data_IF_438493571798
#
_entry.id   IF_438493571798
#
_cell.length_a   1.000
_cell.length_b   1.000
_cell.length_c   1.000
_cell.angle_alpha   90.00
_cell.angle_beta   90.00
_cell.angle_gamma   90.00
#
_symmetry.space_group_name_H-M   'P 1'
#
loop_
_entity.id
_entity.type
_entity.pdbx_description
1 polymer ?
#
# COMPACT_ATOMS: atom_id res chain seq x y z
N UNK A 1 -5.98 10.02 -14.52
CA UNK A 1 -6.67 9.60 -13.19
C UNK A 1 -6.46 8.53 -12.32
N UNK A 2 -6.09 8.73 -10.78
CA UNK A 2 -5.90 7.55 -10.07
C UNK A 2 -4.86 6.56 -10.72
N UNK A 3 -3.41 6.19 -10.51
CA UNK A 3 -2.99 4.97 -10.68
C UNK A 3 -3.02 4.38 -9.15
N UNK A 4 -2.91 2.83 -9.51
CA UNK A 4 -3.46 2.01 -7.74
C UNK A 4 -1.97 2.05 -7.24
N UNK A 5 -1.45 2.55 -7.39
CA UNK A 5 0.10 3.15 -6.73
C UNK A 5 -0.18 3.76 -5.73
N UNK A 6 -0.84 5.10 -5.75
CA UNK A 6 -1.19 6.18 -4.71
C UNK A 6 -2.24 5.68 -4.26
N UNK A 7 -3.42 4.90 -4.48
CA UNK A 7 -4.24 4.16 -3.75
C UNK A 7 -3.72 3.03 -2.33
N UNK A 8 -2.31 2.56 -2.73
CA UNK A 8 -1.68 1.87 -1.84
C UNK A 8 -1.37 2.44 -1.18
N UNK A 9 -0.29 3.65 -1.10
CA UNK A 9 0.41 4.58 -0.60
C UNK A 9 -1.08 5.46 0.45
N UNK A 10 -2.04 5.93 -0.11
CA UNK A 10 -2.62 6.45 0.60
C UNK A 10 -3.69 5.76 1.95
N UNK A 11 -4.09 4.13 1.57
CA UNK A 11 -4.32 3.18 2.21
C UNK A 11 -3.42 2.82 3.59
N UNK A 12 -1.88 2.99 2.83
CA UNK A 12 -1.26 2.90 4.22
C UNK A 12 -0.99 3.86 5.02
N UNK A 13 -1.15 5.45 4.94
CA UNK A 13 -1.08 6.54 5.59
C UNK A 13 -2.47 6.30 6.38
N UNK A 14 -3.91 5.86 5.86
CA UNK A 14 -4.55 5.31 7.02
C UNK A 14 -4.44 4.77 7.88
N UNK A 15 -4.08 3.10 7.27
CA UNK A 15 -3.74 2.58 8.29
C UNK A 15 -2.73 2.70 9.65
N UNK A 16 -2.37 3.15 9.40
CA UNK A 16 -0.91 4.21 10.27
C UNK A 16 -1.77 5.17 10.92
N UNK A 17 -2.54 6.02 10.67
CA UNK A 17 -4.05 7.02 11.51
C UNK A 17 -4.10 5.90 12.36
N UNK A 18 -5.12 4.78 12.15
CA UNK A 18 -6.10 4.11 12.61
C UNK A 18 -4.93 3.21 13.44
N UNK A 19 -3.73 3.15 13.56
CA UNK A 19 -2.68 2.30 14.34
C UNK A 19 -2.62 3.60 16.03
N UNK A 20 -1.97 4.47 15.05
CA UNK A 20 -1.50 5.85 15.81
C UNK A 20 -3.06 6.14 17.02
N UNK A 21 -4.13 6.05 16.15
CA UNK A 21 -5.53 6.35 17.13
C UNK A 21 -5.82 5.45 18.24
N UNK A 22 -4.83 3.88 18.35
CA UNK A 22 -5.19 2.94 19.04
C UNK A 22 -6.66 2.17 18.45
N UNK A 23 -7.13 2.59 17.67
CA UNK A 23 -8.39 1.87 16.85
C UNK A 23 -8.19 0.27 16.09
N UNK A 24 -6.50 -0.04 15.83
CA UNK A 24 -6.16 -1.39 15.75
C UNK A 24 -5.17 -1.60 16.82
N UNK A 25 -4.60 -2.63 16.63
CA UNK A 25 -3.62 -3.44 17.55
C UNK A 25 -2.59 -3.33 16.58
N UNK A 26 -1.28 -3.55 17.63
CA UNK A 26 0.13 -3.38 16.88
C UNK A 26 0.27 -4.84 16.18
N UNK A 27 -0.06 -5.97 16.01
CA UNK A 27 -0.09 -7.24 15.75
C UNK A 27 -1.06 -7.05 14.20
N UNK A 28 -2.05 -6.41 14.15
CA UNK A 28 -3.14 -6.35 12.85
C UNK A 28 -2.58 -4.66 11.73
N UNK A 29 -2.12 -3.83 12.62
CA UNK A 29 -1.05 -2.63 11.54
C UNK A 29 0.09 -3.59 10.85
N UNK A 30 0.58 -4.37 11.69
CA UNK A 30 2.07 -5.35 11.20
C UNK A 30 1.36 -5.79 10.11
N UNK A 31 0.97 -6.54 9.95
CA UNK A 31 0.18 -7.75 8.72
C UNK A 31 -0.43 -7.03 8.03
N UNK A 32 -1.18 -5.72 8.10
CA UNK A 32 -1.65 -5.31 6.67
C UNK A 32 -0.39 -4.22 6.28
N UNK A 33 0.56 -3.61 7.17
CA UNK A 33 1.51 -3.11 6.46
C UNK A 33 2.13 -4.06 5.65
N UNK A 34 2.33 -5.15 5.72
CA UNK A 34 3.03 -5.96 5.30
C UNK A 34 2.16 -6.51 3.99
N UNK A 35 1.59 -6.32 3.95
CA UNK A 35 0.61 -6.65 2.60
C UNK A 35 0.62 -5.62 1.34
N UNK A 36 0.34 -4.75 2.13
CA UNK A 36 0.68 -3.31 1.61
C UNK A 36 1.97 -2.70 0.77
N UNK A 37 2.62 -3.25 1.79
CA UNK A 37 4.21 -3.70 0.76
C UNK A 37 4.33 -4.51 -0.33
N UNK A 38 3.41 -5.40 0.05
CA UNK A 38 3.59 -6.69 -1.35
C UNK A 38 2.63 -5.84 -2.01
N UNK A 39 1.60 -5.31 -2.54
CA UNK A 39 0.79 -5.01 -3.47
C UNK A 39 1.26 -3.87 -3.99
N UNK A 40 2.06 -3.08 -3.31
CA UNK A 40 2.96 -1.64 -3.74
C UNK A 40 4.07 -2.29 -4.64
N UNK A 41 4.94 -3.57 -4.65
CA UNK A 41 6.10 -3.37 -5.42
C UNK A 41 5.41 -4.67 -6.52
N UNK A 42 4.03 -5.33 -6.64
CA UNK A 42 3.23 -5.42 -7.48
C UNK A 42 3.17 -4.70 -8.22
N UNK A 43 2.36 -3.77 -8.29
CA UNK A 43 2.27 -2.14 -9.14
C UNK A 43 2.93 -2.10 -9.66
N UNK A 44 4.31 -1.62 -9.24
CA UNK A 44 5.43 -1.15 -9.70
C UNK A 44 6.04 -1.86 -10.54
N UNK A 45 5.99 -3.09 -10.45
CA UNK A 45 6.83 -3.92 -11.44
C UNK A 45 5.64 -4.16 -12.80
N UNK A 46 4.49 -3.87 -12.73
CA UNK A 46 3.09 -3.84 -13.50
C UNK A 46 3.44 -2.25 -14.57
N UNK A 47 3.67 -1.17 -13.47
CA UNK A 47 3.98 -0.23 -14.10
C UNK A 47 5.34 -0.24 -14.68
N UNK A 48 6.42 -0.76 -14.04
CA UNK A 48 7.76 -0.69 -15.24
C UNK A 48 7.46 -1.75 -16.34
N UNK A 49 6.46 -2.70 -16.34
CA UNK A 49 6.41 -3.80 -17.68
C UNK A 49 5.32 -3.16 -18.71
N UNK A 50 4.21 -2.26 -18.22
CA UNK A 50 3.94 -1.22 -19.26
C UNK A 50 4.63 -0.52 -19.63
N UNK A 51 5.36 0.69 -18.83
CA UNK A 51 6.48 1.33 -19.69
C UNK A 51 7.29 1.13 -20.73
N UNK A 52 7.53 -0.53 -20.37
CA UNK A 52 8.58 -1.07 -21.40
C UNK A 52 8.02 -1.51 -22.63
N UNK A 53 6.55 -1.92 -22.75
CA UNK A 53 5.96 -2.14 -23.72
C UNK A 53 5.03 -1.08 -24.65
N UNK A 54 5.86 -0.07 -24.47
CA UNK A 54 5.08 0.76 -24.81
C UNK A 54 6.60 2.33 -25.81
#
# INVERSE_FOLDING_TARGET
MGKRIWDIELMSSEIRRLYEGGLIDKQTFIRVQLVLKREHRKEEKKEEEKDRSK
#
